data_IF_520689124656
#
_entry.id   IF_520689124656
#
_cell.length_a   1.000
_cell.length_b   1.000
_cell.length_c   1.000
_cell.angle_alpha   90.00
_cell.angle_beta   90.00
_cell.angle_gamma   90.00
#
_symmetry.space_group_name_H-M   'P 1'
#
loop_
_entity.id
_entity.type
_entity.pdbx_description
1 polymer ?
#
# COMPACT_ATOMS: atom_id res chain seq x y z
N UNK A 1 -3.84 20.13 24.97
CA UNK A 1 -4.58 19.90 23.12
C UNK A 1 -4.26 18.49 22.86
N UNK A 2 -5.39 17.29 22.71
CA UNK A 2 -4.78 16.06 22.38
C UNK A 2 -4.85 16.13 20.73
N UNK A 3 -4.05 17.20 20.09
CA UNK A 3 -3.92 16.75 18.81
C UNK A 3 -3.79 15.94 17.83
N UNK A 4 -4.74 14.86 17.39
CA UNK A 4 -4.83 13.30 16.91
C UNK A 4 -3.96 13.61 16.01
N UNK A 5 -3.10 12.85 15.59
CA UNK A 5 -2.58 11.86 14.30
C UNK A 5 -3.66 11.32 14.12
N UNK A 6 -3.74 12.05 12.47
CA UNK A 6 -4.34 11.19 11.16
C UNK A 6 -3.46 10.80 10.06
N UNK A 7 -3.97 9.48 9.70
CA UNK A 7 -3.66 8.49 8.53
C UNK A 7 -4.75 8.62 7.64
N UNK A 8 -3.85 9.72 5.91
CA UNK A 8 -4.79 9.26 5.12
C UNK A 8 -4.14 8.29 4.37
N UNK A 9 -5.26 6.84 3.51
CA UNK A 9 -4.60 5.74 3.18
C UNK A 9 -5.44 5.93 2.05
N UNK A 10 -4.60 6.11 0.27
CA UNK A 10 -5.21 6.18 -0.45
C UNK A 10 -5.18 4.29 -1.24
N UNK A 11 -6.07 3.93 -1.65
CA UNK A 11 -5.60 2.35 -1.96
C UNK A 11 -5.44 2.61 -3.92
N UNK A 12 -5.43 1.98 -4.61
CA UNK A 12 -4.82 2.16 -5.64
C UNK A 12 -4.74 3.85 -6.39
N UNK A 13 -3.73 4.54 -5.78
CA UNK A 13 -3.53 5.45 -6.14
C UNK A 13 -2.87 5.74 -7.23
N UNK A 14 -2.89 5.08 -8.57
CA UNK A 14 -2.47 4.78 -9.46
C UNK A 14 -4.18 5.57 -10.46
N UNK A 15 -4.97 4.76 -10.09
CA UNK A 15 -6.24 5.26 -10.79
C UNK A 15 -6.54 6.83 -10.47
N UNK A 16 -6.76 7.49 -9.34
CA UNK A 16 -5.73 9.18 -8.95
C UNK A 16 -5.22 9.87 -9.49
N UNK A 17 -3.95 8.76 -9.59
CA UNK A 17 -2.67 9.77 -10.08
C UNK A 17 -1.89 9.26 -11.30
N UNK A 18 -2.51 9.22 -12.63
CA UNK A 18 -1.91 8.74 -13.31
C UNK A 18 -0.70 9.76 -14.37
N UNK A 19 -0.30 9.02 -14.41
CA UNK A 19 1.12 9.55 -15.46
C UNK A 19 0.10 10.55 -16.01
N UNK A 20 1.00 12.01 -16.59
CA UNK A 20 0.35 12.86 -17.32
C UNK A 20 -0.30 12.66 -18.41
N UNK A 21 0.42 12.28 -19.23
CA UNK A 21 0.35 11.54 -20.67
C UNK A 21 -0.90 10.60 -21.14
N UNK A 22 -1.25 9.83 -19.90
CA UNK A 22 -2.13 9.15 -19.83
C UNK A 22 -3.60 9.85 -19.10
N UNK A 23 -3.49 11.13 -18.25
CA UNK A 23 -3.98 11.37 -17.89
C UNK A 23 -5.41 12.86 -18.52
N UNK A 24 -6.93 12.24 -18.20
CA UNK A 24 -7.73 13.55 -18.69
C UNK A 24 -7.28 15.13 -17.99
N UNK A 25 -8.06 15.71 -18.11
CA UNK A 25 -7.81 17.39 -17.65
C UNK A 25 -8.18 17.26 -16.15
N UNK A 26 -9.74 16.52 -15.95
CA UNK A 26 -10.04 16.57 -14.78
C UNK A 26 -9.32 15.25 -13.96
N UNK A 27 -8.24 14.75 -14.05
CA UNK A 27 -7.41 13.54 -13.39
C UNK A 27 -6.05 14.34 -13.22
N UNK A 28 -5.67 15.19 -14.24
CA UNK A 28 -4.59 16.51 -13.97
C UNK A 28 -5.03 17.39 -13.31
N UNK A 29 -5.62 18.02 -12.98
CA UNK A 29 -6.21 18.83 -11.86
C UNK A 29 -6.57 17.94 -10.13
N UNK A 30 -6.56 17.01 -10.13
CA UNK A 30 -6.88 16.46 -8.84
C UNK A 30 -5.51 15.90 -8.44
N UNK A 31 -4.50 15.25 -9.55
CA UNK A 31 -3.21 15.12 -9.15
C UNK A 31 -2.58 16.68 -8.81
N UNK A 32 -2.78 17.79 -9.06
CA UNK A 32 -2.31 18.95 -9.11
C UNK A 32 -2.76 19.69 -7.92
N UNK A 33 -3.85 19.46 -7.32
CA UNK A 33 -4.76 19.85 -6.15
C UNK A 33 -4.10 18.51 -4.91
N UNK A 34 -3.64 17.20 -5.00
CA UNK A 34 -3.26 16.39 -4.02
C UNK A 34 -2.08 16.68 -4.06
N UNK A 35 -0.88 17.20 -5.06
CA UNK A 35 0.39 17.57 -5.04
C UNK A 35 0.41 18.85 -3.85
N UNK A 36 -0.27 19.94 -4.10
CA UNK A 36 -0.55 21.11 -3.08
C UNK A 36 -0.66 20.70 -2.19
N UNK A 37 -1.94 20.00 -1.90
CA UNK A 37 -2.16 19.53 -0.74
C UNK A 37 -0.88 18.63 0.39
N UNK A 38 -0.40 17.77 -0.44
CA UNK A 38 1.01 17.35 0.41
C UNK A 38 2.02 18.63 0.42
N UNK A 39 2.61 18.84 -0.56
CA UNK A 39 3.27 20.28 -0.33
C UNK A 39 3.17 21.31 1.00
N UNK A 40 1.80 21.09 1.18
CA UNK A 40 1.10 22.50 1.70
C UNK A 40 1.60 22.10 3.89
N UNK A 41 1.56 20.00 3.77
CA UNK A 41 1.45 19.65 4.73
C UNK A 41 2.58 19.58 5.52
N UNK A 42 2.81 20.41 6.70
CA UNK A 42 4.18 20.05 7.11
C UNK A 42 4.81 19.64 8.07
N UNK A 43 5.71 19.12 8.55
CA UNK A 43 6.23 18.08 9.02
C UNK A 43 6.23 18.93 10.89
N UNK A 44 4.95 18.05 11.36
CA UNK A 44 4.80 18.06 12.51
C UNK A 44 3.03 18.25 12.51
N UNK A 45 2.10 18.15 11.39
CA UNK A 45 0.74 17.91 11.46
C UNK A 45 0.05 17.02 11.92
N UNK A 46 1.03 16.16 12.39
CA UNK A 46 0.66 14.59 13.23
C UNK A 46 0.26 13.81 11.90
N UNK A 47 0.19 13.93 10.56
CA UNK A 47 -0.38 13.97 9.45
C UNK A 47 0.57 12.86 8.65
N UNK A 48 0.19 11.51 8.39
CA UNK A 48 0.70 10.03 7.90
C UNK A 48 -0.21 9.91 6.25
N UNK A 49 0.83 10.04 5.43
CA UNK A 49 -0.42 9.63 3.76
C UNK A 49 0.41 8.29 3.29
N UNK A 50 -0.38 7.09 2.92
CA UNK A 50 0.21 5.91 2.90
C UNK A 50 -0.36 5.68 1.08
N UNK A 51 -0.03 5.72 -0.03
CA UNK A 51 -0.47 5.17 -0.79
C UNK A 51 -0.04 3.59 -1.28
N UNK A 52 -1.55 3.40 -1.56
CA UNK A 52 -1.49 1.72 -2.10
C UNK A 52 -1.00 1.51 -4.20
N UNK A 53 -0.33 0.69 -4.51
CA UNK A 53 -0.41 0.53 -6.05
C UNK A 53 -0.09 -0.97 -6.14
N UNK A 54 -0.86 -1.51 -7.65
CA UNK A 54 0.23 -2.36 -8.05
C UNK A 54 0.84 -2.48 -9.50
N UNK A 55 0.89 -0.74 -9.65
CA UNK A 55 1.25 -0.03 -10.54
C UNK A 55 2.04 0.89 -10.52
N UNK A 56 2.98 0.75 -10.11
CA UNK A 56 3.78 1.90 -9.33
C UNK A 56 4.45 2.96 -10.43
N UNK A 57 4.57 2.44 -11.62
CA UNK A 57 5.55 2.78 -12.41
C UNK A 57 4.12 3.55 -13.26
N UNK A 58 2.87 3.28 -13.45
CA UNK A 58 1.68 4.57 -13.79
C UNK A 58 1.63 5.43 -13.29
N UNK A 59 1.91 5.83 -11.87
CA UNK A 59 1.89 7.02 -11.03
C UNK A 59 2.82 8.34 -11.78
N UNK A 60 2.02 9.14 -11.56
CA UNK A 60 2.37 10.52 -11.90
C UNK A 60 4.16 10.92 -10.65
N UNK A 61 5.42 10.83 -11.76
CA UNK A 61 6.38 10.52 -10.97
C UNK A 61 6.71 11.83 -10.01
N UNK A 62 6.44 12.78 -9.91
CA UNK A 62 5.79 14.08 -9.52
C UNK A 62 5.38 13.71 -7.70
N UNK A 63 4.41 12.73 -7.13
CA UNK A 63 4.46 12.37 -6.34
C UNK A 63 5.58 11.53 -5.45
N UNK A 64 6.65 11.03 -5.86
CA UNK A 64 7.32 9.86 -5.58
C UNK A 64 8.64 11.24 -5.07
N UNK A 65 8.77 12.49 -4.85
CA UNK A 65 9.77 13.34 -4.92
C UNK A 65 9.86 13.78 -3.23
N UNK A 66 11.11 13.93 -2.81
CA UNK A 66 11.44 13.98 -1.46
C UNK A 66 10.06 15.06 -0.73
N UNK A 67 9.81 14.52 0.41
CA UNK A 67 8.72 15.70 1.12
C UNK A 67 7.35 15.04 0.45
N UNK A 68 7.13 14.35 0.09
CA UNK A 68 5.87 13.70 -0.36
C UNK A 68 5.71 12.21 -0.20
N UNK A 69 5.44 11.22 -1.12
CA UNK A 69 5.31 10.06 -0.91
C UNK A 69 6.43 9.25 -1.44
N UNK A 70 7.49 10.33 -0.35
CA UNK A 70 9.85 9.56 -0.62
C UNK A 70 9.77 7.91 -0.09
N UNK A 71 8.62 7.88 0.56
CA UNK A 71 9.25 6.61 1.27
C UNK A 71 8.33 4.94 0.35
N UNK A 72 8.96 4.22 -0.22
CA UNK A 72 8.50 3.05 -1.02
C UNK A 72 8.48 2.00 -0.54
N UNK A 73 7.70 1.11 0.22
CA UNK A 73 7.57 -0.40 0.97
C UNK A 73 7.07 -1.21 -0.60
N UNK A 74 7.82 -2.25 -0.99
CA UNK A 74 7.59 -3.23 -1.44
C UNK A 74 7.20 -4.66 -0.93
N UNK A 75 5.63 -4.63 -1.35
CA UNK A 75 5.10 -5.76 -0.78
C UNK A 75 5.33 -7.00 -2.71
N UNK A 76 6.15 -7.85 -2.10
CA UNK A 76 6.73 -9.24 -2.89
C UNK A 76 5.48 -10.43 -2.46
N UNK A 77 5.95 -11.35 -2.95
CA UNK A 77 5.14 -12.58 -2.99
C UNK A 77 5.76 -13.23 -1.71
N UNK A 78 4.88 -13.74 -1.23
CA UNK A 78 5.58 -14.09 0.10
C UNK A 78 6.29 -15.71 0.09
N UNK A 79 7.46 -16.02 0.90
CA UNK A 79 8.13 -16.99 0.90
C UNK A 79 7.48 -18.36 1.55
N UNK A 80 7.95 -19.59 1.94
CA UNK A 80 7.62 -20.71 2.15
C UNK A 80 7.08 -20.21 3.90
N UNK A 81 7.63 -19.85 4.47
CA UNK A 81 7.42 -19.25 5.92
C UNK A 81 6.63 -17.81 6.23
N UNK A 82 6.41 -16.97 5.34
CA UNK A 82 5.77 -16.12 5.42
C UNK A 82 4.17 -16.60 4.98
N UNK A 83 4.06 -17.95 3.75
CA UNK A 83 2.81 -18.24 3.62
C UNK A 83 2.56 -19.22 4.46
N UNK A 84 3.06 -19.69 5.33
CA UNK A 84 2.90 -20.36 7.18
C UNK A 84 1.80 -19.33 8.04
N UNK A 85 2.23 -18.28 7.94
CA UNK A 85 2.29 -17.07 8.69
C UNK A 85 0.47 -16.81 8.13
N UNK A 86 0.64 -16.40 7.23
CA UNK A 86 -0.81 -16.27 6.23
C UNK A 86 -1.84 -17.11 6.48
N UNK A 87 -1.36 -18.35 6.33
CA UNK A 87 -2.28 -19.69 6.29
C UNK A 87 -2.51 -19.70 8.07
N UNK A 88 -1.70 -19.68 9.02
CA UNK A 88 -2.16 -19.38 10.62
C UNK A 88 -3.32 -18.73 10.60
N UNK A 89 -3.01 -16.90 10.53
CA UNK A 89 -4.25 -15.92 10.20
C UNK A 89 -5.45 -16.24 10.02
N UNK A 90 -5.45 -16.81 8.67
CA UNK A 90 -6.91 -17.23 7.67
C UNK A 90 -7.00 -18.29 8.90
N UNK A 91 -6.39 -19.58 9.25
CA UNK A 91 -7.01 -20.66 10.07
C UNK A 91 -7.45 -20.50 11.51
N UNK A 92 -6.89 -19.30 11.93
CA UNK A 92 -7.62 -19.13 13.46
C UNK A 92 -8.56 -19.07 13.67
N UNK A 93 -9.46 -18.44 12.58
CA UNK A 93 -11.20 -18.36 12.52
C UNK A 93 -12.04 -19.44 12.16
N UNK A 94 -11.15 -20.65 11.92
CA UNK A 94 -11.89 -21.88 11.20
C UNK A 94 -11.32 -23.12 11.91
N UNK A 95 -12.46 -23.91 11.92
CA UNK A 95 -12.31 -25.20 12.90
C UNK A 95 -11.53 -26.14 12.19
N UNK A 96 -10.61 -26.56 12.52
CA UNK A 96 -9.19 -27.36 11.57
C UNK A 96 -8.93 -28.88 12.14
N UNK A 97 -8.37 -29.29 11.52
CA UNK A 97 -7.83 -30.62 12.92
C UNK A 97 -6.26 -30.42 12.07
N UNK A 98 -5.92 -29.63 11.29
CA UNK A 98 -4.42 -29.39 10.75
C UNK A 98 -3.90 -29.03 11.84
N UNK A 99 -2.54 -29.99 11.62
CA UNK A 99 -1.27 -30.13 12.81
C UNK A 99 -0.46 -28.70 12.04
N UNK A 100 0.59 -28.60 12.72
CA UNK A 100 1.44 -27.56 12.61
C UNK A 100 2.41 -28.31 11.29
N UNK A 101 2.51 -29.31 10.91
CA UNK A 101 3.10 -30.24 10.16
C UNK A 101 2.70 -29.67 9.09
N UNK A 102 1.70 -30.47 8.77
CA UNK A 102 0.79 -30.32 7.62
C UNK A 102 0.16 -28.72 7.25
N UNK A 103 0.29 -28.09 8.40
CA UNK A 103 0.47 -25.93 7.78
C UNK A 103 1.49 -25.91 7.07
N UNK A 104 2.33 -26.36 7.43
CA UNK A 104 3.66 -26.05 6.82
C UNK A 104 4.03 -26.59 5.43
N UNK A 105 3.61 -28.38 5.59
CA UNK A 105 3.28 -28.67 3.73
C UNK A 105 2.62 -28.13 3.12
N UNK A 106 1.25 -27.52 3.28
CA UNK A 106 0.35 -26.50 2.71
C UNK A 106 1.20 -25.41 2.22
N UNK A 107 1.72 -24.67 2.77
CA UNK A 107 2.33 -23.41 2.62
C UNK A 107 3.83 -23.80 2.03
N UNK A 108 4.52 -24.74 1.49
CA UNK A 108 5.50 -25.06 0.92
C UNK A 108 4.82 -25.15 -0.33
N UNK A 109 3.91 -26.28 -0.94
CA UNK A 109 2.81 -26.47 -1.62
C UNK A 109 2.28 -25.23 -2.42
N UNK A 110 2.01 -24.40 -1.87
CA UNK A 110 1.39 -23.00 -2.61
C UNK A 110 2.32 -21.61 -3.42
N UNK A 111 3.49 -22.35 -3.75
CA UNK A 111 4.38 -21.29 -4.63
C UNK A 111 3.69 -20.70 -5.54
N UNK A 112 3.85 -19.34 -5.38
CA UNK A 112 2.92 -18.50 -6.28
C UNK A 112 1.63 -18.05 -5.75
N UNK A 113 1.64 -18.13 -4.52
CA UNK A 113 0.60 -17.75 -3.85
C UNK A 113 0.72 -16.97 -2.70
#
# INVERSE_FOLDING_TARGET
DRGTGALLFIDEIDAVCPKRDDASEAERRMVAALLTALDGAKTGDGIVVLGATNRPDAIDPALRRAGRLEREIEVGVPNAEEREQILEVHLAGIRHSLTEQERRELARRCHGY
#
